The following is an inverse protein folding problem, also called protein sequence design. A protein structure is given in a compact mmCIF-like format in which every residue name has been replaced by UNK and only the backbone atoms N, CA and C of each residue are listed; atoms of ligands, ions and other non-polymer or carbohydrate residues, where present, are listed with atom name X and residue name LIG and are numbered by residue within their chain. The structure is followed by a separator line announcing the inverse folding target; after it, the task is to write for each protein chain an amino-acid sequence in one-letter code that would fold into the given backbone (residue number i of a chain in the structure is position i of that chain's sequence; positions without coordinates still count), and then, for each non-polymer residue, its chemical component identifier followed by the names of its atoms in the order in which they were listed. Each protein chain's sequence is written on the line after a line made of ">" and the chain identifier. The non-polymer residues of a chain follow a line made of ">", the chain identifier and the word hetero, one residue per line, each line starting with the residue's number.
data_IF_907776638238
#
_entry.id   IF_907776638238
#
_cell.length_a   1.000
_cell.length_b   1.000
_cell.length_c   1.000
_cell.angle_alpha   90.00
_cell.angle_beta   90.00
_cell.angle_gamma   90.00
#
_symmetry.space_group_name_H-M   'P 1'
#
loop_
_entity.id
_entity.type
_entity.pdbx_description
1 polymer ?
#
# COMPACT_ATOMS: atom_id res chain seq x y z
N UNK A 1 -9.59 18.05 -2.25
CA UNK A 1 -9.37 16.72 -3.16
C UNK A 1 -8.74 17.18 -4.34
N UNK A 2 -7.88 15.58 -3.82
CA UNK A 2 -6.92 14.92 -4.75
C UNK A 2 -7.23 14.97 -5.89
N UNK A 3 -6.22 15.61 -6.71
CA UNK A 3 -6.33 16.06 -8.18
C UNK A 3 -5.65 15.24 -9.41
N UNK A 4 -4.91 13.65 -8.61
CA UNK A 4 -4.73 12.67 -9.11
C UNK A 4 -4.18 11.25 -8.08
N UNK A 5 -3.45 10.44 -8.21
CA UNK A 5 -3.14 9.20 -6.88
C UNK A 5 -2.60 9.83 -6.48
N UNK A 6 -2.98 9.03 -5.06
CA UNK A 6 -2.88 9.64 -3.77
C UNK A 6 -2.04 8.07 -3.13
N UNK A 7 -1.11 8.41 -2.46
CA UNK A 7 0.05 7.40 -1.49
C UNK A 7 -0.74 7.90 -0.33
N UNK A 8 -1.37 5.91 0.12
CA UNK A 8 -1.31 5.65 1.06
C UNK A 8 0.03 5.19 2.53
N UNK A 9 0.82 4.64 2.11
CA UNK A 9 2.32 4.54 2.64
C UNK A 9 3.21 3.09 2.07
N UNK A 10 4.20 3.48 2.32
CA UNK A 10 5.21 2.79 1.24
C UNK A 10 6.35 2.13 2.19
N UNK A 11 7.24 1.50 1.68
CA UNK A 11 8.78 1.22 2.44
C UNK A 11 9.38 1.04 1.32
N UNK A 12 10.81 1.08 2.04
CA UNK A 12 12.06 1.55 0.95
C UNK A 12 13.10 0.21 1.46
N UNK A 13 13.68 -0.73 0.73
CA UNK A 13 14.35 -1.41 0.93
C UNK A 13 16.39 -1.23 1.24
N UNK A 14 15.92 -0.09 0.43
CA UNK A 14 17.65 0.64 0.26
C UNK A 14 17.64 1.79 1.25
N UNK A 15 16.77 2.12 1.69
CA UNK A 15 16.58 3.72 2.63
C UNK A 15 16.62 3.04 4.20
N UNK A 16 15.75 1.60 4.25
CA UNK A 16 15.13 1.01 5.53
C UNK A 16 14.12 2.01 6.28
N UNK A 17 13.39 2.27 5.18
CA UNK A 17 12.49 3.47 5.84
C UNK A 17 11.25 3.33 4.97
N UNK A 18 10.16 2.97 6.14
CA UNK A 18 8.50 3.32 5.95
C UNK A 18 8.36 4.70 6.51
N UNK A 19 7.10 4.91 5.41
CA UNK A 19 6.74 5.91 5.29
C UNK A 19 4.93 5.95 5.68
N UNK A 20 4.07 6.69 6.24
CA UNK A 20 2.43 6.80 6.66
C UNK A 20 2.55 7.96 5.59
N UNK A 21 1.67 8.46 5.25
CA UNK A 21 0.72 9.78 4.70
C UNK A 21 0.01 10.03 5.70
N UNK A 22 0.25 11.12 6.11
CA UNK A 22 -0.07 12.49 7.05
C UNK A 22 -1.70 12.63 7.17
N UNK A 23 -2.40 12.22 5.86
CA UNK A 23 -3.61 12.50 5.77
C UNK A 23 -4.40 10.99 6.02
N UNK A 24 -3.33 10.08 6.62
CA UNK A 24 -4.08 8.66 7.32
C UNK A 24 -3.67 9.02 8.25
N UNK A 25 -2.93 9.83 8.97
CA UNK A 25 -3.02 9.23 10.47
C UNK A 25 -3.83 8.75 11.36
N UNK A 26 -5.14 9.23 11.35
CA UNK A 26 -6.17 8.88 12.20
C UNK A 26 -7.07 7.51 12.23
N UNK A 27 -6.19 6.82 10.47
CA UNK A 27 -6.65 5.42 10.84
C UNK A 27 -6.10 5.19 12.06
N UNK A 28 -6.52 3.66 12.91
CA UNK A 28 -6.70 3.03 13.50
C UNK A 28 -5.16 2.67 14.21
N UNK A 29 -4.75 2.62 15.50
CA UNK A 29 -3.07 2.19 15.25
C UNK A 29 -2.77 0.72 14.61
N UNK A 30 -4.09 -0.40 14.89
CA UNK A 30 -3.54 -1.46 14.47
C UNK A 30 -3.70 -1.75 13.38
N UNK A 31 -4.39 -1.04 12.23
CA UNK A 31 -4.41 -0.68 11.01
C UNK A 31 -2.79 -0.04 10.60
N UNK A 32 -2.15 0.83 11.05
CA UNK A 32 -1.02 0.99 11.07
C UNK A 32 -0.12 0.79 11.45
N UNK A 33 -0.24 -0.40 12.33
CA UNK A 33 0.69 -1.52 12.79
C UNK A 33 1.08 -2.73 11.43
N UNK A 34 -0.02 -2.40 11.08
CA UNK A 34 -0.44 -3.85 9.94
C UNK A 34 0.22 -3.53 8.99
N UNK A 35 -0.53 -2.15 8.39
CA UNK A 35 0.26 -1.49 7.09
C UNK A 35 1.62 -1.55 7.25
N UNK A 36 2.51 -1.01 8.26
CA UNK A 36 3.77 -0.78 8.45
C UNK A 36 4.66 -2.74 8.13
N UNK A 37 3.99 -3.54 9.20
CA UNK A 37 4.15 -4.82 8.96
C UNK A 37 4.45 -5.71 7.87
N UNK A 38 3.22 -5.12 6.96
CA UNK A 38 3.18 -5.65 5.79
C UNK A 38 4.27 -5.22 4.63
N UNK A 39 4.60 -3.95 5.04
CA UNK A 39 5.54 -3.07 3.57
C UNK A 39 6.36 -3.27 4.35
N UNK A 40 7.00 -3.25 5.33
CA UNK A 40 8.33 -3.64 5.48
C UNK A 40 8.50 -4.92 5.45
N UNK A 41 7.93 -5.90 5.99
CA UNK A 41 8.38 -7.37 5.37
C UNK A 41 8.47 -7.97 3.93
N UNK A 42 7.29 -6.95 3.14
CA UNK A 42 7.84 -7.18 1.67
C UNK A 42 8.41 -6.77 0.91
N UNK A 43 9.22 -5.68 1.71
CA UNK A 43 10.53 -4.98 1.00
C UNK A 43 11.81 -5.64 1.58
N UNK A 44 11.52 -6.89 2.79
CA UNK A 44 13.02 -7.05 3.21
C UNK A 44 13.13 -8.48 2.24
N UNK A 45 11.88 -9.44 1.86
CA UNK A 45 11.78 -10.26 1.15
C UNK A 45 12.18 -10.00 -0.05
N UNK A 46 11.58 -9.67 -0.65
CA UNK A 46 11.95 -9.59 -2.30
C UNK A 46 12.72 -8.02 -2.72
N UNK A 47 12.91 -6.91 -1.95
CA UNK A 47 13.64 -5.91 -2.68
C UNK A 47 12.66 -4.89 -3.08
N UNK A 48 13.39 -3.71 -3.51
CA UNK A 48 12.73 -2.51 -4.21
C UNK A 48 11.99 -2.08 -2.94
N UNK A 49 11.00 -0.88 -3.74
CA UNK A 49 10.15 -0.43 -3.16
C UNK A 49 9.07 -0.22 -3.39
N UNK A 50 8.09 -0.61 -2.37
CA UNK A 50 6.38 -0.90 -1.97
C UNK A 50 5.60 0.73 -1.98
N UNK A 51 4.95 0.83 -2.66
CA UNK A 51 3.78 2.22 -2.51
C UNK A 51 2.25 1.30 -2.41
N UNK A 52 1.75 1.78 -1.62
CA UNK A 52 0.20 1.41 -1.90
C UNK A 52 -0.63 2.92 -2.01
N UNK A 53 -0.96 2.98 -3.15
CA UNK A 53 -1.51 3.94 -3.82
C UNK A 53 -3.31 4.40 -4.02
N UNK A 54 -4.08 4.99 -3.56
CA UNK A 54 -5.08 5.01 -4.36
C UNK A 54 -5.56 5.86 -5.47
N UNK A 55 -5.77 4.88 -6.09
CA UNK A 55 -6.06 5.62 -8.04
C UNK A 55 -7.09 6.77 -8.14
N UNK A 56 -7.11 7.56 -8.84
CA UNK A 56 -8.08 8.55 -9.31
C UNK A 56 -9.97 7.97 -8.69
N UNK A 57 -9.73 6.65 -9.11
CA UNK A 57 -11.35 6.36 -9.15
C UNK A 57 -11.21 5.18 -7.23
N UNK A 58 -10.52 5.73 -6.39
CA UNK A 58 -10.91 5.32 -5.75
C UNK A 58 -9.58 3.81 -5.15
N UNK A 59 -9.41 3.33 -6.16
CA UNK A 59 -9.28 1.55 -6.21
C UNK A 59 -7.95 1.42 -5.49
N UNK A 60 -7.41 0.92 -4.42
CA UNK A 60 -6.28 0.37 -3.84
C UNK A 60 -5.15 -0.32 -4.91
N UNK A 61 -4.07 0.20 -5.03
CA UNK A 61 -3.31 -0.84 -5.91
C UNK A 61 -2.01 -0.48 -5.24
N UNK A 62 -0.87 -1.23 -5.71
CA UNK A 62 0.29 -1.65 -5.15
C UNK A 62 1.27 -1.48 -6.25
N UNK A 63 2.07 -0.70 -6.00
CA UNK A 63 3.19 0.66 -6.96
C UNK A 63 4.28 -0.91 -6.65
N UNK A 64 5.35 -1.06 -7.25
CA UNK A 64 6.45 -1.60 -7.10
C UNK A 64 7.44 -0.96 -7.56
N UNK A 65 8.36 -0.24 -7.61
CA UNK A 65 9.59 0.16 -8.20
C UNK A 65 11.39 -0.43 -7.62
N UNK A 66 12.20 -0.81 -8.76
CA UNK A 66 13.39 -1.18 -8.10
C UNK A 66 14.18 0.02 -8.84
N UNK A 67 15.61 -0.12 -8.83
CA UNK A 67 16.39 0.14 -9.00
C UNK A 67 16.69 -0.41 -10.50
N UNK A 68 17.40 -0.06 -11.75
CA UNK A 68 17.72 -0.66 -12.85
C UNK A 68 19.00 -1.08 -12.42
N UNK A 69 18.80 -2.98 -12.71
CA UNK A 69 19.32 -3.62 -13.15
C UNK A 69 19.84 -4.35 -11.35
N UNK A 70 18.49 -3.90 -10.83
CA UNK A 70 18.81 -4.36 -9.37
C UNK A 70 18.95 -5.72 -8.67
N UNK A 71 20.44 -6.44 -8.47
CA UNK A 71 20.43 -7.83 -8.26
C UNK A 71 19.38 -8.49 -7.23
N UNK A 72 19.25 -7.40 -6.37
CA UNK A 72 18.34 -7.72 -4.87
C UNK A 72 17.03 -8.14 -4.89
N UNK A 73 16.75 -7.44 -6.30
CA UNK A 73 15.12 -7.19 -6.44
C UNK A 73 14.63 -8.71 -7.11
N UNK A 74 13.81 -9.23 -6.55
CA UNK A 74 13.22 -10.73 -7.22
C UNK A 74 11.91 -10.30 -7.18
N UNK A 75 11.86 -10.38 -8.77
CA UNK A 75 10.25 -9.58 -10.06
C UNK A 75 9.36 -10.52 -9.94
N UNK A 76 10.12 -11.75 -9.82
CA UNK A 76 9.01 -13.21 -9.89
C UNK A 76 8.21 -13.29 -8.31
N UNK A 77 9.36 -13.31 -7.15
CA UNK A 77 8.58 -13.23 -5.64
C UNK A 77 7.65 -12.19 -5.47
N UNK A 78 8.25 -10.71 -5.57
CA UNK A 78 7.63 -9.52 -6.11
C UNK A 78 5.86 -10.10 -6.59
N UNK A 79 5.67 -10.20 -7.57
CA UNK A 79 4.49 -10.79 -8.00
C UNK A 79 3.66 -11.49 -7.11
N UNK A 80 4.61 -13.12 -6.64
CA UNK A 80 3.74 -14.04 -5.85
C UNK A 80 3.54 -13.29 -4.53
N UNK A 81 4.17 -12.30 -4.07
CA UNK A 81 3.84 -11.60 -2.49
C UNK A 81 2.77 -10.56 -2.38
N UNK A 82 2.91 -9.79 -3.84
CA UNK A 82 1.84 -9.43 -3.37
C UNK A 82 0.49 -10.02 -3.87
N UNK A 83 0.23 -11.27 -4.83
CA UNK A 83 -0.80 -11.95 -4.59
C UNK A 83 -1.49 -12.48 -3.44
N UNK A 84 -0.52 -12.88 -3.07
CA UNK A 84 -0.37 -13.80 -1.66
C UNK A 84 -1.34 -12.64 -0.59
N UNK A 85 -0.78 -11.37 -0.41
CA UNK A 85 -0.94 -10.13 0.18
C UNK A 85 -2.20 -10.38 -0.29
N UNK A 86 -2.68 -10.11 -1.51
CA UNK A 86 -3.97 -9.73 -1.85
C UNK A 86 -5.39 -10.65 -1.34
N UNK A 87 -4.44 -11.95 -0.87
CA UNK A 87 -5.54 -13.00 -1.08
C UNK A 87 -5.71 -12.86 0.78
N UNK A 88 -4.47 -12.92 1.54
CA UNK A 88 -4.32 -13.38 3.26
C UNK A 88 -4.67 -11.85 3.98
N UNK A 89 -4.77 -10.60 3.11
CA UNK A 89 -5.04 -9.17 3.45
C UNK A 89 -6.66 -8.60 2.82
N UNK A 90 -7.26 -9.74 2.70
CA UNK A 90 -8.46 -8.86 1.55
C UNK A 90 -9.44 -8.06 2.31
N UNK A 91 -10.13 -8.43 3.43
CA UNK A 91 -10.27 -7.48 4.69
C UNK A 91 -9.88 -5.91 4.65
N UNK A 92 -8.73 -6.50 5.12
CA UNK A 92 -7.85 -4.72 5.50
C UNK A 92 -8.07 -4.11 4.00
N UNK A 93 -7.42 -4.85 2.82
CA UNK A 93 -7.34 -3.45 1.61
C UNK A 93 -9.15 -3.19 1.07
N UNK A 94 -9.92 -4.01 1.34
CA UNK A 94 -11.44 -3.74 1.29
C UNK A 94 -11.85 -2.32 2.43
N UNK A 95 -11.55 -2.41 3.24
CA UNK A 95 -11.78 -1.60 4.25
C UNK A 95 -10.96 -0.45 4.21
N UNK A 96 -9.61 -0.53 3.77
CA UNK A 96 -8.72 0.64 3.44
C UNK A 96 -9.53 0.90 2.04
N UNK A 97 -9.87 0.85 1.46
CA UNK A 97 -10.11 1.33 -0.29
C UNK A 97 -11.91 1.74 0.08
N UNK A 98 -12.75 1.42 1.40
CA UNK A 98 -14.05 1.63 1.17
C UNK A 98 -14.06 2.81 2.04
N UNK A 99 -12.49 2.72 3.30
CA UNK A 99 -12.47 4.09 3.48
C UNK A 99 -12.17 5.51 3.16
N UNK A 100 -11.55 5.25 1.83
CA UNK A 100 -10.51 6.05 0.92
C UNK A 100 -12.54 7.06 0.01
N UNK A 101 -12.87 6.01 -0.43
CA UNK A 101 -14.26 6.23 -1.00
C UNK A 101 -15.31 7.04 -0.50
N UNK A 102 -15.41 6.41 1.07
CA UNK A 102 -16.42 7.54 1.87
C UNK A 102 -16.05 8.72 2.30
N UNK A 103 -14.67 8.52 3.01
CA UNK A 103 -14.20 9.79 4.02
C UNK A 103 -13.37 10.63 2.78
N UNK A 104 -13.03 10.17 1.52
CA UNK A 104 -12.30 11.57 0.93
C UNK A 104 -13.09 11.41 -0.47
N UNK A 105 -13.62 10.63 -0.63
CA UNK A 105 -14.52 10.93 -2.05
C UNK A 105 -15.99 11.44 -2.51
N UNK A 106 -16.69 10.94 -1.04
CA UNK A 106 -17.77 11.47 -0.31
C UNK A 106 -18.92 10.46 -1.22
N UNK A 107 -18.42 9.30 -1.72
CA UNK A 107 -19.45 8.40 -2.16
C UNK A 107 -20.30 8.00 -0.81
N UNK A 108 -21.72 8.11 -0.92
CA UNK A 108 -22.85 7.55 -0.62
C UNK A 108 -22.79 5.94 -0.72
N UNK A 109 -22.74 5.61 0.65
CA UNK A 109 -22.43 4.10 1.11
C UNK A 109 -24.14 4.16 0.70
N UNK A 110 -24.92 3.43 -0.39
CA UNK A 110 -25.75 2.80 -0.88
C UNK A 110 -25.84 1.62 0.10
N UNK A 111 -26.09 1.70 1.30
CA UNK A 111 -26.06 0.12 2.17
C UNK A 111 -27.40 -0.44 1.89
#
# INVERSE_FOLDING_TARGET
>A
MYNGKVVLCGANSYEEKYYLNPDFEQLPDHVKDELKIMCVLYVHDVGGILTLVYEEDGELCFEVTSAEGDAMFDEIGSRLKIKQIQQEKEELLRSLQLYYRVFFMGEDLDL
#
